data_IF_862083828175
#
_entry.id   IF_862083828175
#
_cell.length_a   1.000
_cell.length_b   1.000
_cell.length_c   1.000
_cell.angle_alpha   90.00
_cell.angle_beta   90.00
_cell.angle_gamma   90.00
#
_symmetry.space_group_name_H-M   'P 1'
#
loop_
_entity.id
_entity.type
_entity.pdbx_description
1 polymer ?
#
# COMPACT_ATOMS: atom_id res chain seq x y z
N UNK A 1 21.82 -16.23 9.28
CA UNK A 1 20.73 -15.00 9.45
C UNK A 1 19.83 -14.15 8.44
N UNK A 2 20.64 -13.76 7.02
CA UNK A 2 20.09 -13.56 5.92
C UNK A 2 19.02 -14.13 5.05
N UNK A 3 19.72 -15.46 4.91
CA UNK A 3 19.20 -16.85 4.37
C UNK A 3 17.83 -17.26 5.30
N UNK A 4 17.86 -17.26 6.83
CA UNK A 4 16.71 -17.44 7.00
C UNK A 4 15.27 -16.35 6.67
N UNK A 5 15.83 -15.30 7.04
CA UNK A 5 14.59 -14.30 6.76
C UNK A 5 14.73 -14.38 5.13
N UNK A 6 15.85 -14.86 4.21
CA UNK A 6 15.10 -15.03 2.70
C UNK A 6 14.12 -15.64 3.02
N UNK A 7 14.41 -17.00 3.61
CA UNK A 7 13.62 -18.08 3.46
C UNK A 7 12.33 -18.06 4.09
N UNK A 8 12.28 -17.41 4.92
CA UNK A 8 11.04 -17.15 5.75
C UNK A 8 9.94 -15.85 4.85
N UNK A 9 10.69 -15.16 3.96
CA UNK A 9 9.38 -14.67 3.35
C UNK A 9 9.32 -15.07 2.12
N UNK A 10 10.16 -15.71 1.20
CA UNK A 10 10.13 -16.50 0.32
C UNK A 10 8.62 -17.51 -0.21
N UNK A 11 8.19 -17.51 0.69
CA UNK A 11 6.69 -18.45 0.79
C UNK A 11 5.65 -17.57 1.77
N UNK A 12 5.56 -16.63 2.35
CA UNK A 12 4.78 -15.69 3.40
C UNK A 12 3.81 -15.91 2.64
N UNK A 13 3.33 -15.76 1.03
CA UNK A 13 2.23 -16.07 0.60
C UNK A 13 1.65 -17.38 0.33
N UNK A 14 2.21 -18.36 1.11
CA UNK A 14 1.61 -19.40 1.26
C UNK A 14 0.90 -19.57 2.94
N UNK A 15 0.81 -18.48 3.94
CA UNK A 15 0.44 -18.44 5.41
C UNK A 15 -0.04 -16.92 5.17
N UNK A 16 -1.01 -17.41 4.58
CA UNK A 16 -2.32 -15.49 4.76
C UNK A 16 -2.64 -15.19 6.56
N UNK A 17 -2.72 -16.40 7.02
CA UNK A 17 -2.81 -15.57 8.66
C UNK A 17 -1.69 -14.63 8.96
N UNK A 18 -0.56 -15.35 8.78
CA UNK A 18 0.54 -14.38 9.00
C UNK A 18 0.89 -13.11 8.42
N UNK A 19 0.44 -12.99 7.02
CA UNK A 19 0.31 -11.82 6.16
C UNK A 19 -0.42 -11.02 6.98
N UNK A 20 -1.99 -11.22 7.22
CA UNK A 20 -2.73 -10.53 8.18
C UNK A 20 -2.45 -9.77 9.22
N UNK A 21 -1.84 -11.21 10.52
CA UNK A 21 -1.56 -10.64 11.66
C UNK A 21 -0.17 -8.86 11.27
N UNK A 22 0.51 -9.51 10.24
CA UNK A 22 1.92 -8.57 9.85
C UNK A 22 0.73 -6.87 9.50
N UNK A 23 0.11 -7.00 8.77
CA UNK A 23 -0.34 -5.90 8.47
C UNK A 23 -2.10 -5.47 9.36
N UNK A 24 -2.92 -6.24 9.49
CA UNK A 24 -3.74 -5.30 11.10
C UNK A 24 -2.97 -5.30 12.26
N UNK A 25 -2.11 -6.02 12.63
CA UNK A 25 -1.31 -6.15 14.10
C UNK A 25 -0.59 -4.82 14.25
N UNK A 26 0.45 -4.17 12.91
CA UNK A 26 0.89 -3.34 12.75
C UNK A 26 -0.14 -1.98 13.15
N UNK A 27 -1.48 -2.07 12.15
CA UNK A 27 -2.61 -1.28 12.32
C UNK A 27 -3.01 -0.85 13.61
N UNK A 28 -3.06 -1.88 14.70
CA UNK A 28 -3.95 -2.01 16.04
C UNK A 28 -2.89 -1.68 17.05
N UNK A 29 -1.64 -2.14 16.84
CA UNK A 29 -0.52 -1.60 17.96
C UNK A 29 -0.36 -0.25 17.80
N UNK A 30 -0.20 0.45 16.51
CA UNK A 30 -0.16 2.10 16.53
C UNK A 30 -1.55 2.70 16.85
N UNK A 31 -2.80 1.81 16.51
CA UNK A 31 -3.98 2.60 17.09
C UNK A 31 -4.24 2.71 18.48
N UNK A 32 -3.56 1.41 19.22
CA UNK A 32 -3.29 1.34 20.80
C UNK A 32 -2.94 2.39 21.18
N UNK A 33 -1.09 2.56 20.71
CA UNK A 33 -0.48 4.05 20.92
C UNK A 33 -1.03 5.06 20.96
N UNK A 34 -1.52 5.55 19.82
CA UNK A 34 -2.27 6.97 19.79
C UNK A 34 -3.13 6.81 19.98
N UNK A 35 -4.57 5.83 21.00
CA UNK A 35 -5.19 5.89 21.88
C UNK A 35 -4.66 6.37 22.57
N UNK A 36 -3.71 5.90 23.65
CA UNK A 36 -3.29 5.74 24.74
C UNK A 36 -2.50 7.15 25.16
N UNK A 37 -1.60 7.51 23.71
CA UNK A 37 -0.66 8.64 24.01
C UNK A 37 -0.89 9.32 22.75
N UNK A 38 -1.67 10.24 22.73
CA UNK A 38 -2.11 10.99 21.55
C UNK A 38 -0.86 12.10 21.45
N UNK A 39 -0.08 12.24 20.21
CA UNK A 39 0.30 13.50 20.22
C UNK A 39 -0.43 14.74 19.97
N UNK A 40 -1.49 14.99 19.24
CA UNK A 40 -2.51 15.38 19.38
C UNK A 40 -4.13 15.69 19.76
N UNK A 41 -4.52 16.40 20.53
CA UNK A 41 -5.94 16.68 20.86
C UNK A 41 -6.98 16.22 19.86
N UNK A 42 -7.05 14.84 19.86
CA UNK A 42 -8.18 14.59 18.61
C UNK A 42 -9.71 14.94 19.25
N UNK A 43 -10.44 15.78 18.75
CA UNK A 43 -11.64 16.48 19.02
C UNK A 43 -12.19 15.77 17.83
N UNK A 44 -12.83 14.44 17.40
CA UNK A 44 -13.82 13.96 17.22
C UNK A 44 -15.12 14.59 17.32
N UNK A 45 -15.55 14.71 15.74
CA UNK A 45 -17.19 15.53 16.06
C UNK A 45 -18.29 14.91 16.56
N UNK A 46 -17.99 13.23 16.68
CA UNK A 46 -19.08 12.29 17.21
C UNK A 46 -18.41 11.33 18.34
N UNK A 47 -17.54 10.78 17.95
CA UNK A 47 -16.55 9.60 19.14
C UNK A 47 -15.36 9.11 17.91
N UNK A 48 -14.45 8.91 18.50
CA UNK A 48 -13.58 8.03 17.53
C UNK A 48 -14.07 6.69 16.95
N UNK A 49 -14.91 5.83 17.23
CA UNK A 49 -15.55 4.79 16.96
C UNK A 49 -16.07 4.99 15.61
N UNK A 50 -17.29 6.46 15.41
CA UNK A 50 -18.20 6.27 14.54
C UNK A 50 -16.81 6.96 13.27
N UNK A 51 -16.20 7.43 13.27
CA UNK A 51 -14.72 8.32 12.80
C UNK A 51 -14.11 6.56 11.76
N UNK A 52 -13.53 5.77 12.73
CA UNK A 52 -12.85 4.78 12.66
C UNK A 52 -13.81 3.95 11.58
N UNK A 53 -14.82 3.63 11.77
CA UNK A 53 -16.21 2.98 11.14
C UNK A 53 -15.91 3.46 9.69
N UNK A 54 -16.03 4.38 9.67
CA UNK A 54 -16.00 5.60 8.17
C UNK A 54 -14.73 4.80 7.63
N UNK A 55 -13.75 5.16 8.05
CA UNK A 55 -12.33 4.96 7.51
C UNK A 55 -12.03 3.29 7.49
N UNK A 56 -12.94 2.78 8.10
CA UNK A 56 -12.53 1.12 7.67
C UNK A 56 -13.11 0.69 6.88
N UNK A 57 -14.17 1.04 6.30
CA UNK A 57 -15.11 0.94 4.98
C UNK A 57 -14.42 1.39 3.95
N UNK A 58 -13.92 2.55 3.50
CA UNK A 58 -12.58 3.07 2.97
C UNK A 58 -11.82 1.48 2.53
N UNK A 59 -10.76 1.80 4.10
CA UNK A 59 -9.83 0.64 3.77
C UNK A 59 -10.41 -1.01 3.52
N UNK A 60 -11.42 -1.13 3.72
CA UNK A 60 -12.15 -2.55 3.49
C UNK A 60 -12.30 -2.86 1.79
N UNK A 61 -12.84 -1.39 1.36
CA UNK A 61 -13.53 -1.14 -0.38
C UNK A 61 -11.71 -1.60 -0.84
N UNK A 62 -10.73 -0.38 -0.55
CA UNK A 62 -9.51 -0.53 -0.89
C UNK A 62 -8.83 -2.28 -0.95
N UNK A 63 -9.12 -3.13 0.47
CA UNK A 63 -8.72 -4.22 0.61
C UNK A 63 -8.75 -5.15 -0.80
N UNK A 64 -10.12 -5.11 -0.69
CA UNK A 64 -10.80 -5.80 -1.24
C UNK A 64 -10.56 -5.87 -3.58
N UNK A 65 -10.23 -4.37 -3.82
CA UNK A 65 -9.46 -3.81 -4.86
C UNK A 65 -8.26 -4.05 -5.28
N UNK A 66 -7.46 -4.24 -4.04
CA UNK A 66 -6.15 -4.30 -4.41
C UNK A 66 -5.59 -6.43 -4.21
N UNK A 67 -6.72 -6.77 -3.05
CA UNK A 67 -6.91 -8.40 -3.40
C UNK A 67 -6.70 -8.49 -5.24
N UNK A 68 -7.61 -8.34 -5.87
CA UNK A 68 -8.13 -8.54 -7.24
C UNK A 68 -6.22 -7.98 -8.44
N UNK A 69 -6.02 -6.54 -7.88
CA UNK A 69 -5.22 -6.51 -8.65
C UNK A 69 -3.69 -7.22 -7.98
N UNK A 70 -3.46 -7.59 -7.08
CA UNK A 70 -2.80 -8.69 -6.75
C UNK A 70 -2.20 -9.57 -7.57
N UNK A 71 -3.76 -10.29 -8.45
CA UNK A 71 -3.20 -11.34 -8.87
C UNK A 71 -3.27 -10.96 -10.57
N UNK A 72 -2.83 -9.69 -10.45
CA UNK A 72 -2.65 -9.29 -11.90
C UNK A 72 -0.69 -8.58 -11.77
N UNK A 73 -0.61 -8.25 -10.60
CA UNK A 73 0.44 -8.20 -9.79
C UNK A 73 1.57 -9.28 -10.11
N UNK A 74 1.09 -10.76 -10.04
CA UNK A 74 1.62 -12.01 -9.99
C UNK A 74 1.91 -11.99 -11.57
N UNK A 75 0.74 -11.75 -12.49
CA UNK A 75 0.87 -12.41 -13.87
C UNK A 75 2.05 -11.36 -14.64
N UNK A 76 2.07 -10.45 -13.68
CA UNK A 76 3.07 -9.20 -14.50
C UNK A 76 4.51 -9.76 -14.19
N UNK A 77 4.50 -9.74 -13.08
CA UNK A 77 5.88 -10.50 -12.84
C UNK A 77 6.35 -11.76 -12.70
N UNK A 78 5.59 -12.44 -12.84
CA UNK A 78 5.95 -13.97 -13.63
C UNK A 78 6.10 -13.90 -15.29
N UNK A 79 5.38 -12.81 -16.05
CA UNK A 79 5.87 -12.53 -17.38
C UNK A 79 7.34 -11.74 -17.70
N UNK A 80 7.37 -10.80 -16.48
CA UNK A 80 8.90 -10.72 -16.68
C UNK A 80 10.18 -11.10 -16.15
N UNK A 81 9.38 -12.30 -15.17
CA UNK A 81 10.75 -13.38 -14.88
C UNK A 81 10.97 -14.52 -16.00
N UNK A 82 9.60 -14.85 -16.97
CA UNK A 82 9.92 -15.35 -18.24
C UNK A 82 10.45 -15.34 -19.21
N UNK A 83 10.75 -13.21 -19.33
CA UNK A 83 10.90 -12.49 -20.66
C UNK A 83 12.11 -12.27 -19.73
N UNK A 84 12.40 -12.48 -18.91
CA UNK A 84 13.54 -11.40 -18.74
C UNK A 84 13.70 -9.91 -18.82
N UNK A 85 12.50 -9.43 -18.43
CA UNK A 85 12.27 -7.84 -18.91
C UNK A 85 12.01 -7.51 -17.41
N UNK A 86 12.59 -6.06 -17.71
CA UNK A 86 12.60 -5.32 -16.91
C UNK A 86 13.99 -4.94 -15.82
N UNK A 87 14.41 -3.91 -14.58
CA UNK A 87 15.96 -3.36 -14.37
C UNK A 87 16.66 -4.57 -13.56
N UNK A 88 15.61 -5.69 -12.89
CA UNK A 88 15.93 -6.93 -12.34
C UNK A 88 16.91 -7.60 -13.22
N UNK A 89 16.07 -7.78 -14.08
CA UNK A 89 16.90 -9.24 -15.25
C UNK A 89 17.90 -8.58 -16.16
N UNK A 90 17.72 -6.98 -16.25
CA UNK A 90 18.23 -6.40 -17.22
C UNK A 90 19.79 -6.39 -16.93
N UNK A 91 20.20 -5.81 -15.92
CA UNK A 91 21.39 -6.06 -14.86
C UNK A 91 21.48 -7.21 -13.99
N UNK A 92 21.20 -7.91 -14.36
CA UNK A 92 21.35 -9.45 -13.54
C UNK A 92 21.37 -9.16 -12.09
N UNK A 93 20.48 -8.76 -11.43
CA UNK A 93 20.62 -8.13 -10.04
C UNK A 93 20.13 -9.57 -8.76
N UNK A 94 21.40 -9.54 -8.45
CA UNK A 94 21.13 -10.44 -7.24
C UNK A 94 19.81 -9.80 -5.56
N UNK A 95 19.63 -10.18 -4.98
CA UNK A 95 18.49 -10.34 -3.91
C UNK A 95 18.56 -8.99 -3.59
N UNK A 96 19.50 -8.69 -2.83
CA UNK A 96 19.66 -6.83 -2.65
C UNK A 96 19.70 -6.00 -3.15
N UNK A 97 20.47 -6.04 -4.99
CA UNK A 97 20.31 -5.05 -5.74
C UNK A 97 18.43 -5.12 -6.00
N UNK A 98 18.01 -6.66 -6.49
CA UNK A 98 16.80 -6.93 -6.42
C UNK A 98 15.56 -6.04 -5.22
N UNK A 99 15.64 -6.18 -4.42
CA UNK A 99 15.09 -5.40 -3.44
C UNK A 99 15.33 -3.70 -3.25
N UNK A 100 16.72 -3.40 -3.54
CA UNK A 100 16.91 -1.84 -3.81
C UNK A 100 16.04 -1.45 -5.16
N UNK A 101 15.98 -1.97 -5.92
CA UNK A 101 15.53 -1.89 -7.44
C UNK A 101 13.86 -1.37 -7.35
N UNK A 102 13.35 -2.44 -6.35
CA UNK A 102 11.93 -3.01 -5.93
C UNK A 102 11.80 -1.69 -5.21
N UNK A 103 12.28 -1.61 -4.20
CA UNK A 103 11.68 -0.48 -3.43
C UNK A 103 11.55 0.91 -4.00
N UNK A 104 12.98 1.31 -5.32
CA UNK A 104 12.87 3.07 -5.48
C UNK A 104 11.74 2.54 -6.44
N UNK A 105 11.61 1.91 -7.59
CA UNK A 105 10.80 1.56 -8.84
C UNK A 105 9.65 2.06 -8.11
N UNK A 106 8.67 1.09 -7.07
CA UNK A 106 7.51 1.00 -6.64
C UNK A 106 7.04 1.87 -5.71
N UNK A 107 8.29 2.69 -4.73
CA UNK A 107 7.94 3.93 -4.30
C UNK A 107 7.63 5.16 -5.35
N UNK A 108 8.86 5.08 -6.21
CA UNK A 108 8.37 6.18 -7.19
C UNK A 108 7.59 6.10 -7.80
N UNK A 109 6.52 4.98 -8.42
CA UNK A 109 5.57 4.76 -9.36
C UNK A 109 3.99 4.74 -8.08
N UNK A 110 4.08 3.67 -7.51
CA UNK A 110 3.01 3.59 -6.49
C UNK A 110 2.84 4.54 -5.39
N UNK A 111 4.18 5.41 -5.15
CA UNK A 111 4.01 6.24 -3.77
C UNK A 111 3.85 7.80 -4.62
N UNK A 112 4.82 8.18 -4.57
CA UNK A 112 5.28 9.66 -5.29
C UNK A 112 4.47 10.02 -6.59
N UNK A 113 4.83 9.25 -7.49
CA UNK A 113 4.25 9.82 -8.98
C UNK A 113 2.64 9.59 -9.54
N UNK A 114 2.61 8.95 -8.75
CA UNK A 114 0.64 8.73 -8.54
C UNK A 114 0.36 9.49 -7.70
N UNK A 115 0.68 9.96 -6.30
CA UNK A 115 -0.29 11.25 -5.46
C UNK A 115 0.67 12.68 -6.36
N UNK A 116 1.67 12.88 -6.83
CA UNK A 116 1.77 14.00 -7.79
C UNK A 116 0.58 14.21 -8.74
N UNK A 117 0.37 12.88 -9.54
CA UNK A 117 -0.52 13.02 -10.18
C UNK A 117 -2.10 13.18 -10.10
N UNK A 118 -2.85 12.73 -9.04
CA UNK A 118 -3.41 13.05 -8.21
C UNK A 118 -4.09 14.50 -7.60
N UNK A 119 -2.70 14.97 -7.23
CA UNK A 119 -2.86 16.58 -6.77
C UNK A 119 -2.55 17.30 -7.87
N UNK A 120 -1.79 16.79 -9.03
CA UNK A 120 -1.84 17.85 -10.57
C UNK A 120 -3.08 17.72 -11.05
N UNK A 121 -3.75 16.64 -11.57
CA UNK A 121 -4.56 16.36 -12.38
C UNK A 121 -6.17 16.74 -11.80
N UNK A 122 -6.48 17.59 -11.71
CA UNK A 122 -8.14 18.47 -11.28
C UNK A 122 -9.28 17.60 -10.78
N UNK A 123 -9.12 16.36 -11.94
CA UNK A 123 -10.03 14.91 -11.87
C UNK A 123 -9.49 14.32 -11.14
N UNK A 124 -8.49 14.09 -11.06
CA UNK A 124 -8.29 12.85 -9.79
C UNK A 124 -8.08 13.83 -8.51
N UNK A 125 -7.76 15.12 -8.43
CA UNK A 125 -7.97 15.29 -7.33
C UNK A 125 -8.91 15.53 -6.46
N UNK A 126 -10.55 15.53 -7.34
CA UNK A 126 -11.43 14.85 -6.68
C UNK A 126 -11.83 13.79 -5.98
N UNK A 127 -10.78 12.87 -6.05
CA UNK A 127 -11.55 11.18 -5.64
C UNK A 127 -10.04 11.17 -4.66
N UNK A 128 -8.96 12.10 -4.99
CA UNK A 128 -7.77 11.77 -3.57
C UNK A 128 -8.47 13.08 -2.84
N UNK A 129 -9.44 14.07 -2.89
CA UNK A 129 -9.48 14.80 -1.82
C UNK A 129 -9.94 13.98 -0.60
N UNK A 130 -10.78 12.58 -0.79
CA UNK A 130 -11.13 12.09 -0.11
C UNK A 130 -10.64 11.71 1.25
N UNK A 131 -8.85 11.30 0.86
CA UNK A 131 -7.87 10.92 1.79
C UNK A 131 -7.52 12.24 2.35
N UNK A 132 -7.63 13.30 1.89
CA UNK A 132 -7.07 14.44 2.07
C UNK A 132 -8.02 15.55 3.23
N UNK A 133 -9.28 14.40 3.12
CA UNK A 133 -10.34 15.78 3.90
C UNK A 133 -10.73 15.11 5.31
N UNK A 134 -9.94 14.20 5.77
CA UNK A 134 -9.87 14.01 7.28
C UNK A 134 -9.41 15.02 8.37
N UNK A 135 -10.38 15.33 8.94
CA UNK A 135 -10.24 16.60 9.91
C UNK A 135 -9.82 15.93 11.35
N UNK A 136 -9.66 14.65 11.82
CA UNK A 136 -8.95 14.31 12.72
C UNK A 136 -8.31 12.63 11.98
N UNK A 137 -6.99 13.53 11.75
CA UNK A 137 -5.87 12.31 11.34
C UNK A 137 -5.79 11.46 12.16
N UNK A 138 -5.82 9.95 12.33
CA UNK A 138 -5.09 9.12 13.08
C UNK A 138 -5.00 7.58 11.96
N UNK A 139 -4.63 6.91 12.92
CA UNK A 139 -3.84 5.75 12.37
C UNK A 139 -5.17 5.06 11.55
N UNK A 140 -6.08 5.14 11.54
CA UNK A 140 -7.55 4.80 10.43
C UNK A 140 -7.16 5.69 9.27
N UNK A 141 -6.92 7.03 9.09
CA UNK A 141 -6.91 7.43 7.88
C UNK A 141 -5.99 7.12 6.83
N UNK A 142 -4.72 6.99 7.32
CA UNK A 142 -4.09 6.01 5.94
C UNK A 142 -4.43 5.60 4.59
N UNK A 143 -5.59 4.59 5.28
CA UNK A 143 -6.14 3.99 3.95
C UNK A 143 -7.13 4.47 3.63
N UNK A 144 -7.98 5.60 3.95
CA UNK A 144 -9.08 6.24 3.25
C UNK A 144 -8.99 6.47 1.92
N UNK A 145 -8.62 5.78 1.18
CA UNK A 145 -8.70 6.33 -0.27
C UNK A 145 -9.89 5.96 -1.00
N UNK A 146 -10.42 6.78 -2.31
CA UNK A 146 -11.32 6.64 -2.97
C UNK A 146 -11.44 5.42 -3.87
N UNK A 147 -12.21 4.49 -4.24
CA UNK A 147 -12.22 3.16 -5.43
C UNK A 147 -11.78 3.44 -6.42
N UNK A 148 -11.45 4.62 -6.80
CA UNK A 148 -11.09 5.14 -7.97
C UNK A 148 -9.17 5.46 -8.15
N UNK A 149 -9.16 6.11 -7.12
CA UNK A 149 -7.66 6.28 -6.74
C UNK A 149 -7.27 4.93 -6.23
N UNK A 150 -8.04 4.11 -5.57
CA UNK A 150 -7.08 2.57 -5.60
C UNK A 150 -6.97 1.99 -6.82
N UNK A 151 -7.60 1.73 -8.10
CA UNK A 151 -7.22 1.19 -9.11
C UNK A 151 -6.13 2.23 -9.92
N UNK A 152 -6.10 3.25 -9.46
CA UNK A 152 -5.29 4.14 -10.16
C UNK A 152 -3.86 3.88 -9.31
N UNK A 153 -3.65 3.85 -8.38
CA UNK A 153 -2.46 3.01 -8.13
C UNK A 153 -2.23 1.83 -8.08
N UNK A 154 -2.79 1.16 -8.20
CA UNK A 154 -2.92 -0.09 -9.18
C UNK A 154 -2.07 -0.08 -10.08
N UNK A 155 -2.81 0.66 -11.25
CA UNK A 155 -2.09 0.69 -12.67
C UNK A 155 -0.80 1.90 -12.31
N UNK A 156 -0.31 2.64 -11.26
CA UNK A 156 1.17 2.91 -11.62
C UNK A 156 2.19 2.01 -11.10
N UNK A 157 1.00 1.30 -9.82
CA UNK A 157 2.21 0.02 -9.43
C UNK A 157 2.46 -1.32 -10.50
N UNK A 158 1.49 -1.58 -11.77
CA UNK A 158 2.02 -2.27 -12.12
C UNK A 158 3.29 -1.35 -13.38
N UNK A 159 3.04 0.03 -13.48
CA UNK A 159 4.27 0.61 -14.35
C UNK A 159 5.70 0.19 -14.02
N UNK A 160 5.35 0.33 -12.16
CA UNK A 160 6.49 -0.20 -11.56
C UNK A 160 7.17 -1.31 -11.42
N UNK A 161 6.48 -2.11 -11.95
CA UNK A 161 6.89 -3.67 -11.98
C UNK A 161 7.58 -3.93 -13.87
N UNK A 162 6.90 -2.91 -14.56
CA UNK A 162 7.74 -3.23 -15.78
C UNK A 162 8.86 -2.46 -16.28
N UNK A 163 9.23 -1.52 -15.32
CA UNK A 163 10.40 -0.85 -15.62
C UNK A 163 11.59 -1.75 -14.91
#
# INVERSE_FOLDING_TARGET
>A
MTDAIIQYFSNLEQRPLERLAILVGGLLFFWIIEGSIPLLPLHYKKNKWRHAAVNFGFTLIHLIIHTFLALIIIRISDWCKTNEFGLVYWLNAGIWTTVLIAFLTLDFFGGWLVHMTEHKVPVLWRFHVVHHADNNVDVTTGLRHHPVESILRGLFFFMGIIV
#
